data_IF_588464176528
#
_entry.id   IF_588464176528
#
_cell.length_a   1.000
_cell.length_b   1.000
_cell.length_c   1.000
_cell.angle_alpha   90.00
_cell.angle_beta   90.00
_cell.angle_gamma   90.00
#
_symmetry.space_group_name_H-M   'P 1'
#
loop_
_entity.id
_entity.type
_entity.pdbx_description
1 polymer ?
#
# COMPACT_ATOMS: atom_id res chain seq x y z
N UNK A 1 -15.52 2.17 -6.93
CA UNK A 1 -14.31 1.07 -7.67
C UNK A 1 -13.54 2.17 -8.00
N UNK A 2 -11.90 1.99 -7.60
CA UNK A 2 -11.35 2.74 -8.47
C UNK A 2 -10.51 2.45 -9.84
N UNK A 3 -11.26 3.14 -10.80
CA UNK A 3 -10.69 2.87 -12.66
C UNK A 3 -9.19 3.28 -12.90
N UNK A 4 -9.21 2.62 -14.11
CA UNK A 4 -8.20 3.29 -14.89
C UNK A 4 -7.70 5.19 -15.06
N UNK A 5 -9.51 5.32 -15.20
CA UNK A 5 -9.02 6.98 -15.39
C UNK A 5 -8.86 7.44 -13.83
N UNK A 6 -9.29 7.23 -13.20
CA UNK A 6 -8.99 7.55 -11.55
C UNK A 6 -7.58 7.37 -11.33
N UNK A 7 -7.18 6.19 -12.17
CA UNK A 7 -5.74 5.94 -11.91
C UNK A 7 -4.74 7.32 -13.04
N UNK A 8 -5.11 7.60 -13.80
CA UNK A 8 -4.68 8.11 -15.12
C UNK A 8 -4.80 9.43 -14.31
N UNK A 9 -5.86 10.22 -13.95
CA UNK A 9 -5.85 11.36 -12.87
C UNK A 9 -4.48 11.70 -12.12
N UNK A 10 -4.66 10.70 -11.09
CA UNK A 10 -3.49 10.73 -10.03
C UNK A 10 -2.27 10.80 -10.55
N UNK A 11 -1.76 10.18 -11.74
CA UNK A 11 -0.69 10.49 -12.23
C UNK A 11 -0.51 11.76 -12.71
N UNK A 12 -1.66 12.26 -13.45
CA UNK A 12 -1.01 13.55 -14.07
C UNK A 12 -0.79 14.44 -12.83
N UNK A 13 -1.71 14.46 -11.93
CA UNK A 13 -1.54 15.54 -10.83
C UNK A 13 -0.30 14.85 -10.17
N UNK A 14 0.37 13.82 -9.86
CA UNK A 14 1.60 13.39 -9.22
C UNK A 14 2.39 14.38 -9.98
N UNK A 15 2.31 13.82 -11.75
CA UNK A 15 3.58 14.62 -12.63
C UNK A 15 3.12 15.95 -12.72
N UNK A 16 2.25 16.88 -12.71
CA UNK A 16 2.11 18.06 -12.47
C UNK A 16 3.36 18.68 -11.20
N UNK A 17 2.82 18.48 -10.32
CA UNK A 17 3.12 18.90 -9.23
C UNK A 17 4.94 17.99 -8.43
N UNK A 18 5.79 17.33 -9.92
CA UNK A 18 6.51 16.53 -9.70
C UNK A 18 7.23 16.06 -8.48
N UNK A 19 5.66 15.04 -8.02
CA UNK A 19 5.67 13.77 -7.29
C UNK A 19 5.40 12.67 -7.42
N UNK A 20 6.73 11.79 -6.41
CA UNK A 20 6.97 10.31 -6.77
C UNK A 20 6.01 9.30 -5.72
N UNK A 21 5.53 8.02 -6.64
CA UNK A 21 4.62 7.30 -5.22
C UNK A 21 5.23 6.20 -5.69
N UNK A 22 5.38 5.11 -4.14
CA UNK A 22 6.30 3.61 -4.50
C UNK A 22 4.95 2.98 -3.79
N UNK A 23 5.31 1.88 -3.94
CA UNK A 23 4.58 0.65 -2.89
C UNK A 23 5.32 -0.32 -2.70
N UNK A 24 4.41 -1.03 -0.98
CA UNK A 24 5.45 -2.19 -0.44
C UNK A 24 3.76 -2.96 -0.45
N UNK A 25 4.16 -4.25 -0.40
CA UNK A 25 2.81 -4.96 -1.05
C UNK A 25 3.27 -6.46 -0.35
N UNK A 26 1.76 -7.10 0.70
CA UNK A 26 2.24 -8.41 0.43
C UNK A 26 0.91 -9.60 0.16
N UNK A 27 -0.29 -9.26 0.85
CA UNK A 27 -1.09 -9.77 0.08
C UNK A 27 -1.98 -9.86 -1.02
N UNK A 28 -1.73 -8.51 -1.44
CA UNK A 28 -1.79 -7.65 -3.04
C UNK A 28 -0.86 -8.37 -4.21
N UNK A 29 0.47 -8.88 -4.01
CA UNK A 29 1.08 -9.23 -4.66
C UNK A 29 1.73 -8.49 -6.01
N UNK A 30 1.76 -7.32 -5.52
CA UNK A 30 2.52 -6.74 -6.67
C UNK A 30 1.22 -6.03 -7.59
N UNK A 31 0.00 -6.73 -6.82
CA UNK A 31 -1.35 -5.64 -7.71
C UNK A 31 -1.62 -4.14 -7.81
N UNK A 32 -1.32 -3.44 -7.13
CA UNK A 32 -0.87 -2.11 -6.42
C UNK A 32 0.09 -1.58 -7.74
N UNK A 33 1.45 -1.70 -8.07
CA UNK A 33 2.33 -1.69 -9.24
C UNK A 33 2.02 -1.75 -10.22
N UNK A 34 1.33 -2.80 -10.60
CA UNK A 34 0.51 -3.16 -11.39
C UNK A 34 -0.60 -2.18 -12.03
N UNK A 35 -1.32 -1.95 -11.20
CA UNK A 35 -1.93 -0.81 -11.65
C UNK A 35 -1.70 0.42 -12.00
N UNK A 36 -0.39 0.91 -11.46
CA UNK A 36 0.08 1.86 -11.35
C UNK A 36 0.80 2.04 -12.94
N UNK A 37 1.64 0.66 -13.27
CA UNK A 37 2.16 0.95 -14.38
C UNK A 37 1.42 0.50 -15.46
N UNK A 38 0.28 0.02 -15.56
CA UNK A 38 -0.73 0.26 -16.45
C UNK A 38 -0.96 1.03 -17.24
N UNK A 39 -0.79 2.31 -16.60
CA UNK A 39 -0.86 3.58 -17.42
C UNK A 39 0.62 3.94 -18.22
N UNK A 40 0.34 4.59 -19.01
CA UNK A 40 1.27 4.54 -20.07
C UNK A 40 2.13 5.86 -19.72
N UNK A 41 3.37 5.98 -19.80
CA UNK A 41 4.23 6.93 -18.45
C UNK A 41 4.10 7.09 -16.98
N UNK A 42 3.96 5.59 -16.47
CA UNK A 42 4.31 5.87 -15.17
C UNK A 42 5.51 5.77 -14.64
N UNK A 43 6.68 5.38 -15.95
CA UNK A 43 8.10 6.14 -15.22
C UNK A 43 8.47 7.22 -14.61
N UNK A 44 7.47 8.48 -15.09
CA UNK A 44 7.43 9.76 -14.25
C UNK A 44 7.03 10.07 -13.05
N UNK A 45 6.35 9.07 -12.69
CA UNK A 45 6.43 8.86 -11.15
C UNK A 45 6.79 7.84 -9.93
N UNK A 46 6.64 6.55 -10.70
CA UNK A 46 7.08 5.30 -9.79
C UNK A 46 8.48 4.76 -10.44
N UNK A 47 9.13 4.74 -9.57
CA UNK A 47 10.64 4.13 -9.31
C UNK A 47 10.32 2.85 -9.79
N UNK A 48 9.49 2.18 -7.99
CA UNK A 48 9.46 0.99 -8.14
C UNK A 48 8.82 0.52 -6.70
N UNK A 49 8.60 -0.86 -6.61
CA UNK A 49 8.18 -1.11 -5.26
C UNK A 49 8.69 -2.62 -4.67
N UNK A 50 7.87 -2.83 -3.56
CA UNK A 50 8.57 -4.33 -3.01
C UNK A 50 7.40 -4.89 -2.88
N UNK A 51 7.27 -6.49 -3.22
CA UNK A 51 6.34 -7.32 -2.63
C UNK A 51 7.03 -8.03 -1.90
N UNK A 52 6.92 -7.43 0.06
CA UNK A 52 7.43 -8.04 1.00
C UNK A 52 6.28 -9.07 1.88
N UNK A 53 6.10 -10.59 1.05
CA UNK A 53 5.30 -11.26 1.43
C UNK A 53 5.81 -12.28 2.57
N UNK A 54 6.74 -12.51 3.05
CA UNK A 54 7.26 -13.17 4.26
C UNK A 54 7.53 -11.77 5.18
N UNK A 55 7.99 -12.52 6.32
CA UNK A 55 8.37 -11.61 7.59
C UNK A 55 9.74 -11.54 7.52
N UNK A 56 10.57 -12.34 6.75
CA UNK A 56 12.09 -12.05 6.30
C UNK A 56 12.14 -11.07 5.56
N UNK A 57 11.17 -10.38 4.69
CA UNK A 57 11.49 -9.73 3.24
C UNK A 57 10.72 -8.28 3.74
N UNK A 58 9.97 -8.13 4.95
CA UNK A 58 9.46 -7.16 5.72
C UNK A 58 10.66 -6.18 6.38
N UNK A 59 11.11 -7.44 6.68
CA UNK A 59 12.25 -7.10 7.96
C UNK A 59 13.88 -6.42 7.22
N UNK A 60 14.05 -7.54 6.13
CA UNK A 60 15.48 -7.17 5.08
C UNK A 60 15.42 -5.82 4.38
N UNK A 61 14.26 -5.97 3.29
CA UNK A 61 13.83 -4.49 2.57
C UNK A 61 13.35 -3.89 3.12
N UNK A 62 12.46 -3.36 3.90
CA UNK A 62 11.48 -2.14 4.87
C UNK A 62 11.94 -2.25 5.87
N UNK A 63 13.23 -2.50 6.42
CA UNK A 63 13.42 -2.86 7.91
C UNK A 63 12.20 -2.62 9.26
N UNK A 64 11.31 -3.33 8.85
CA UNK A 64 10.14 -3.65 9.55
C UNK A 64 10.77 -4.73 10.61
N UNK A 65 10.85 -4.13 12.16
CA UNK A 65 10.97 -4.77 13.00
C UNK A 65 11.11 -6.07 13.64
N UNK A 66 11.64 -7.03 14.22
CA UNK A 66 11.20 -8.82 14.37
C UNK A 66 10.50 -8.21 16.01
N UNK A 67 10.71 -7.14 16.45
CA UNK A 67 9.92 -7.21 17.82
C UNK A 67 8.89 -6.75 17.92
N UNK A 68 8.41 -6.00 16.62
CA UNK A 68 6.93 -5.48 16.08
C UNK A 68 6.29 -6.91 15.28
N UNK A 69 6.98 -7.34 14.35
CA UNK A 69 6.40 -8.78 13.88
C UNK A 69 6.22 -9.76 14.60
N UNK A 70 6.78 -9.90 15.94
CA UNK A 70 6.64 -11.11 16.87
C UNK A 70 5.06 -10.71 17.95
N UNK A 71 5.18 -9.17 18.20
CA UNK A 71 4.07 -8.52 18.90
C UNK A 71 2.50 -8.52 18.46
N UNK A 72 2.88 -7.89 16.90
CA UNK A 72 1.66 -7.81 16.69
C UNK A 72 0.98 -8.10 15.68
N UNK A 73 1.66 -9.20 14.95
CA UNK A 73 1.54 -10.36 13.78
C UNK A 73 1.93 -9.06 12.39
N UNK A 74 1.87 -9.53 11.59
CA UNK A 74 2.44 -8.87 10.04
C UNK A 74 1.28 -7.97 9.61
N UNK A 75 -0.26 -8.53 9.76
CA UNK A 75 -1.22 -7.72 9.65
C UNK A 75 -1.39 -7.62 10.70
N UNK A 76 -0.93 -6.08 11.47
CA UNK A 76 -1.54 -5.13 12.23
C UNK A 76 -0.70 -3.45 11.69
N UNK A 77 -1.60 -2.55 12.50
CA UNK A 77 -0.86 -1.51 11.94
C UNK A 77 0.68 -1.12 12.28
N UNK A 78 0.98 -1.36 13.37
CA UNK A 78 2.52 -1.25 13.45
C UNK A 78 3.43 -1.52 12.24
N UNK A 79 3.03 -2.79 12.15
CA UNK A 79 3.93 -3.57 10.49
C UNK A 79 3.91 -2.75 9.45
N UNK A 80 2.74 -2.42 9.01
CA UNK A 80 2.06 -1.56 7.80
C UNK A 80 2.76 0.09 8.39
N UNK A 81 2.99 0.79 8.82
CA UNK A 81 3.43 1.65 9.50
C UNK A 81 5.20 1.20 9.44
N UNK A 82 5.67 0.57 9.72
CA UNK A 82 7.26 0.51 9.59
C UNK A 82 7.51 -0.15 7.89
N UNK A 83 6.52 -0.63 7.19
CA UNK A 83 6.52 -0.67 5.94
C UNK A 83 6.53 0.35 5.26
N UNK A 84 5.77 1.21 5.32
CA UNK A 84 5.73 2.66 5.00
C UNK A 84 6.77 3.08 4.99
N UNK A 85 6.92 3.53 6.39
CA UNK A 85 8.77 4.50 6.29
C UNK A 85 9.61 3.32 5.85
N UNK A 86 9.56 2.22 5.12
CA UNK A 86 10.94 1.47 5.26
C UNK A 86 10.91 1.86 3.55
N UNK A 87 9.68 1.40 2.90
CA UNK A 87 9.60 1.85 1.93
C UNK A 87 10.01 3.10 0.87
N UNK A 88 9.19 4.17 1.29
CA UNK A 88 9.39 5.41 1.02
C UNK A 88 10.71 5.93 1.15
N UNK A 89 11.56 5.19 1.92
CA UNK A 89 13.01 6.22 2.40
C UNK A 89 13.72 5.14 1.11
N UNK A 90 13.50 3.90 0.94
CA UNK A 90 14.10 2.90 0.01
C UNK A 90 14.53 3.35 -1.21
N UNK A 91 13.06 4.00 -2.15
CA UNK A 91 12.98 4.67 -3.22
C UNK A 91 12.77 6.13 -3.57
N UNK A 92 13.03 6.74 -2.17
CA UNK A 92 13.28 8.45 -2.31
C UNK A 92 11.98 9.12 -2.62
N UNK A 93 10.98 8.18 -2.55
CA UNK A 93 9.46 8.85 -3.03
C UNK A 93 9.02 9.73 -2.25
N UNK A 94 7.87 10.68 -2.77
CA UNK A 94 7.14 11.63 -2.03
C UNK A 94 5.76 10.97 -1.30
N UNK A 95 5.39 10.01 -1.76
CA UNK A 95 4.60 9.03 -0.83
C UNK A 95 4.40 7.63 -1.34
N UNK A 96 3.96 7.14 -0.53
CA UNK A 96 4.01 5.55 -0.45
C UNK A 96 2.25 4.67 0.00
N UNK A 97 2.10 4.03 0.10
CA UNK A 97 1.66 2.90 0.17
C UNK A 97 2.25 1.40 0.71
N UNK A 98 1.26 1.18 1.47
CA UNK A 98 1.85 -0.52 2.21
C UNK A 98 0.36 -1.15 2.73
N UNK A 99 0.70 -2.31 2.20
CA UNK A 99 -0.19 -3.52 2.39
C UNK A 99 -0.13 -4.81 2.82
N UNK A 100 -0.64 -4.97 4.38
CA UNK A 100 -0.38 -6.52 4.55
C UNK A 100 -1.86 -7.04 5.25
N UNK A 101 -2.20 -7.84 4.71
CA UNK A 101 -3.40 -8.35 4.73
C UNK A 101 -3.91 -10.41 4.66
N UNK A 102 -5.27 -11.10 4.93
CA UNK A 102 -5.27 -12.13 5.36
C UNK A 102 -6.10 -12.24 4.04
N UNK A 103 -5.81 -12.39 2.87
CA UNK A 103 -6.34 -12.93 1.76
C UNK A 103 -7.10 -13.77 1.54
N UNK A 104 -7.17 -15.04 2.44
CA UNK A 104 -7.70 -16.17 2.07
C UNK A 104 -7.53 -17.42 1.41
N UNK A 105 -7.87 -18.36 1.18
CA UNK A 105 -9.32 -18.74 2.08
C UNK A 105 -8.64 -19.45 3.46
N UNK A 106 -7.71 -19.26 3.87
CA UNK A 106 -6.99 -19.75 4.94
C UNK A 106 -6.25 -18.62 5.52
N UNK A 107 -5.97 -19.01 7.20
CA UNK A 107 -4.95 -17.88 7.47
C UNK A 107 -5.97 -16.74 8.53
N UNK A 108 -6.89 -17.09 7.92
CA UNK A 108 -7.92 -15.99 9.23
C UNK A 108 -7.61 -16.76 10.37
N UNK A 109 -8.12 -15.71 11.97
CA UNK A 109 -8.22 -16.08 13.14
C UNK A 109 -9.31 -14.84 13.59
N UNK A 110 -10.15 -15.91 14.72
CA UNK A 110 -11.20 -14.80 15.48
C UNK A 110 -11.12 -13.20 15.37
N UNK A 111 -9.71 -12.36 15.82
CA UNK A 111 -9.45 -11.60 16.05
C UNK A 111 -9.11 -10.81 14.69
N UNK A 112 -8.62 -11.84 13.80
CA UNK A 112 -8.06 -11.15 12.15
C UNK A 112 -8.60 -12.14 11.18
N UNK A 113 -9.86 -12.43 10.50
CA UNK A 113 -10.72 -12.86 10.25
C UNK A 113 -10.40 -13.20 8.73
N UNK A 114 -10.26 -13.74 7.89
CA UNK A 114 -10.18 -13.67 6.38
C UNK A 114 -11.01 -12.62 5.82
N UNK A 115 -10.35 -11.98 4.91
CA UNK A 115 -10.25 -10.55 4.32
C UNK A 115 -9.89 -9.36 5.05
N UNK A 116 -9.51 -9.14 6.45
CA UNK A 116 -8.88 -8.54 7.20
C UNK A 116 -7.75 -7.84 6.59
N UNK A 117 -7.26 -7.06 5.97
CA UNK A 117 -6.44 -6.13 5.70
C UNK A 117 -5.76 -4.90 5.97
N UNK A 118 -4.83 -4.63 6.17
CA UNK A 118 -4.48 -3.00 6.55
C UNK A 118 -3.67 -2.35 5.65
N UNK A 119 -4.27 -0.94 5.64
CA UNK A 119 -3.89 -0.17 4.25
C UNK A 119 -3.29 1.16 4.86
N UNK A 120 -2.08 1.15 4.56
CA UNK A 120 -1.29 2.57 4.92
C UNK A 120 -0.99 3.09 3.65
N UNK A 121 -1.25 4.24 3.85
CA UNK A 121 -0.72 5.96 3.38
C UNK A 121 0.27 6.26 3.52
N UNK A 122 1.08 7.01 3.20
CA UNK A 122 1.83 8.33 3.77
C UNK A 122 2.44 9.46 2.48
N UNK A 123 2.68 10.51 2.84
CA UNK A 123 3.60 11.81 2.56
C UNK A 123 4.32 11.76 3.46
N UNK A 124 5.68 11.87 2.90
CA UNK A 124 6.85 12.31 3.18
C UNK A 124 7.06 13.41 4.33
N UNK A 125 6.14 14.24 4.17
CA UNK A 125 6.39 15.94 4.49
C UNK A 125 4.76 15.69 5.35
N UNK A 126 3.66 15.01 4.78
CA UNK A 126 1.94 15.47 4.78
C UNK A 126 2.20 14.37 6.33
N UNK A 127 2.75 13.23 6.63
CA UNK A 127 2.28 12.43 7.42
C UNK A 127 1.90 11.10 7.14
N UNK A 128 1.45 10.22 8.40
CA UNK A 128 0.89 8.48 7.30
C UNK A 128 -1.03 8.51 7.52
N UNK A 129 -1.69 7.81 7.20
CA UNK A 129 -3.11 7.66 8.02
C UNK A 129 -3.18 5.68 7.37
N UNK A 130 -3.42 5.13 8.57
CA UNK A 130 -2.95 3.65 8.81
C UNK A 130 -4.60 3.20 8.87
N UNK A 131 -5.39 2.32 8.32
CA UNK A 131 -6.81 1.69 8.32
C UNK A 131 -7.12 0.30 8.31
N UNK A 132 -7.53 -0.14 8.75
CA UNK A 132 -8.07 -2.08 9.18
C UNK A 132 -9.09 -1.56 8.38
N UNK A 133 -9.13 -2.18 7.28
CA UNK A 133 -10.49 -2.87 6.38
C UNK A 133 -10.50 -4.31 6.63
N UNK A 134 -12.22 -4.64 6.04
CA UNK A 134 -12.68 -5.80 6.29
C UNK A 134 -13.60 -6.12 4.42
N UNK A 135 -12.88 -7.26 3.51
CA UNK A 135 -13.14 -7.49 2.19
C UNK A 135 -14.00 -8.78 2.71
N UNK A 136 -15.25 -8.46 1.99
CA UNK A 136 -15.93 -9.96 1.59
C UNK A 136 -15.11 -10.54 -0.20
N UNK A 137 -15.04 -11.79 -0.04
CA UNK A 137 -15.28 -12.72 -1.07
C UNK A 137 -14.42 -13.49 -1.67
N UNK A 138 -13.96 -14.46 -2.48
CA UNK A 138 -13.02 -15.20 -2.78
C UNK A 138 -11.33 -14.25 -2.65
N UNK A 139 -10.09 -15.06 -2.42
CA UNK A 139 -8.70 -14.63 -2.20
C UNK A 139 -8.81 -13.26 -3.48
N UNK A 140 -9.00 -13.83 -4.73
CA UNK A 140 -8.73 -12.32 -5.84
C UNK A 140 -9.68 -11.53 -5.38
N UNK A 141 -11.00 -11.42 -5.49
CA UNK A 141 -11.60 -10.29 -4.78
C UNK A 141 -11.39 -9.37 -3.87
N UNK A 142 -10.86 -10.17 -2.45
CA UNK A 142 -9.93 -9.29 -1.15
C UNK A 142 -8.90 -8.66 -1.57
N UNK A 143 -8.10 -9.38 -2.69
CA UNK A 143 -7.13 -8.33 -3.18
C UNK A 143 -7.32 -7.50 -4.40
N UNK A 144 -8.18 -7.69 -4.98
CA UNK A 144 -8.82 -6.27 -6.04
C UNK A 144 -9.22 -5.39 -5.14
N UNK A 145 -10.08 -5.47 -4.21
CA UNK A 145 -10.74 -4.66 -3.26
C UNK A 145 -10.07 -3.97 -2.61
N UNK A 146 -8.64 -5.02 -1.78
CA UNK A 146 -7.67 -4.16 -0.97
C UNK A 146 -6.69 -3.03 -1.95
N UNK A 147 -6.34 -3.18 -3.53
CA UNK A 147 -5.33 -3.21 -4.03
C UNK A 147 -6.20 -1.53 -4.43
N UNK A 148 -7.65 -1.50 -4.70
CA UNK A 148 -8.28 -0.28 -5.59
C UNK A 148 -8.84 0.73 -4.27
N UNK A 149 -9.19 0.28 -2.94
CA UNK A 149 -9.15 0.99 -1.87
C UNK A 149 -7.89 1.61 -1.23
N UNK A 150 -6.73 1.19 -1.91
CA UNK A 150 -5.70 1.34 -1.21
C UNK A 150 -5.56 2.58 -2.19
N UNK A 151 -5.44 2.75 -3.41
CA UNK A 151 -5.47 3.71 -4.74
C UNK A 151 -6.47 4.79 -4.66
N UNK A 152 -7.48 5.10 -3.76
CA UNK A 152 -8.48 5.66 -3.93
C UNK A 152 -8.13 5.99 -2.51
N UNK A 153 -7.37 5.57 -1.43
CA UNK A 153 -7.12 6.32 -0.74
C UNK A 153 -5.68 7.06 -0.45
N UNK A 154 -4.78 7.27 -1.31
CA UNK A 154 -3.45 7.62 -1.55
C UNK A 154 -4.02 8.99 -2.43
N UNK A 155 -4.82 8.77 -3.54
CA UNK A 155 -5.79 9.67 -4.28
C UNK A 155 -5.85 10.82 -3.37
N UNK A 156 -7.11 10.54 -2.69
CA UNK A 156 -7.85 11.24 -1.54
C UNK A 156 -6.68 11.96 -0.82
N UNK A 157 -5.75 11.35 -0.16
CA UNK A 157 -4.80 11.89 0.39
C UNK A 157 -3.84 12.97 -0.21
N UNK A 158 -3.68 12.94 -1.09
CA UNK A 158 -2.66 13.96 -2.09
C UNK A 158 -3.36 15.03 -2.44
N UNK A 159 -4.97 14.62 -2.81
CA UNK A 159 -5.52 15.78 -2.99
C UNK A 159 -5.83 16.97 -2.22
N UNK A 160 -5.63 16.44 -0.87
CA UNK A 160 -5.89 17.03 0.64
C UNK A 160 -4.45 17.83 0.82
N UNK A 161 -3.39 17.17 0.11
CA UNK A 161 -2.13 18.14 0.17
C UNK A 161 -2.04 19.33 -0.73
N UNK A 162 -2.74 19.26 -1.64
CA UNK A 162 -2.99 20.26 -2.75
C UNK A 162 -3.76 21.44 -2.26
N UNK A 163 -4.74 21.17 -0.93
CA UNK A 163 -5.90 22.00 -1.37
C UNK A 163 -4.90 23.37 0.33
N UNK A 164 -4.00 22.83 -0.04
CA UNK A 164 -3.40 23.23 1.70
C UNK A 164 -2.10 24.66 1.12
#
# INVERSE_FOLDING_TARGET
MFTQQDMQELQNLLKLHKKTITTAESCTGGLIASKITEIAGSSNIFNGAIVSYSNEIKSQELNVKEETLEKFGAVSVQVVEEMLEGVIKKFNADYAIAVSGVAGPDGGTKNKPVGTVVIGIMGLLEGKDVEICHFSGSRNEVQNKAAEKSLEKISKFFLKTLDK
#
